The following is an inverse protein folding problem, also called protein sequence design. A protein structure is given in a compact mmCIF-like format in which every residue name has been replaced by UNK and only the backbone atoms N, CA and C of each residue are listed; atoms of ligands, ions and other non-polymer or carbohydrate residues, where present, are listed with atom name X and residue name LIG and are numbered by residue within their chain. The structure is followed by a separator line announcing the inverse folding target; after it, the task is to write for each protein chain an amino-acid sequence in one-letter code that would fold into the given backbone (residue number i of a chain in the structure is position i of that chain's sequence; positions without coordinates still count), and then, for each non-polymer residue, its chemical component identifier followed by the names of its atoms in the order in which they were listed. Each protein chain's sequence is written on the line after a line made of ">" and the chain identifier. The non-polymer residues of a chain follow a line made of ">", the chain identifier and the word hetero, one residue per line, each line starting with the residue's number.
data_IF_385824484892
#
_entry.id   IF_385824484892
#
_cell.length_a   1.000
_cell.length_b   1.000
_cell.length_c   1.000
_cell.angle_alpha   90.00
_cell.angle_beta   90.00
_cell.angle_gamma   90.00
#
_symmetry.space_group_name_H-M   'P 1'
#
loop_
_entity.id
_entity.type
_entity.pdbx_description
1 polymer ?
#
# COMPACT_ATOMS: atom_id res chain seq x y z
N UNK A 1 37.59 15.05 -19.76
CA UNK A 1 36.27 14.46 -18.60
C UNK A 1 36.56 15.49 -17.44
N UNK A 2 35.22 15.98 -16.84
CA UNK A 2 35.07 17.08 -16.13
C UNK A 2 34.45 15.78 -15.10
N UNK A 3 35.42 14.66 -14.10
CA UNK A 3 35.00 13.91 -12.85
C UNK A 3 34.19 14.33 -12.00
N UNK A 4 33.09 14.06 -11.74
CA UNK A 4 32.13 14.21 -10.73
C UNK A 4 33.12 14.76 -9.17
N UNK A 5 32.61 16.07 -9.08
CA UNK A 5 33.60 16.71 -7.66
C UNK A 5 33.51 15.67 -6.17
N UNK A 6 34.19 15.44 -5.24
CA UNK A 6 33.54 15.27 -4.38
C UNK A 6 32.58 15.16 -3.79
N UNK A 7 32.35 16.30 -3.48
CA UNK A 7 31.16 16.86 -2.83
C UNK A 7 29.77 16.65 -3.52
N UNK A 8 29.95 16.44 -5.21
CA UNK A 8 28.50 16.21 -5.54
C UNK A 8 28.79 14.30 -5.59
N UNK A 9 29.39 13.52 -5.65
CA UNK A 9 29.45 12.23 -5.32
C UNK A 9 29.30 11.91 -4.09
N UNK A 10 29.46 12.40 -2.65
CA UNK A 10 28.69 12.23 -1.35
C UNK A 10 27.66 12.98 -1.33
N UNK A 11 27.11 13.48 -1.72
CA UNK A 11 25.73 13.94 -2.11
C UNK A 11 24.79 13.06 -2.74
N UNK A 12 25.44 12.39 -3.85
CA UNK A 12 24.90 11.04 -4.27
C UNK A 12 24.72 10.03 -3.75
N UNK A 13 25.67 9.66 -3.24
CA UNK A 13 26.06 8.13 -2.24
C UNK A 13 24.48 8.38 -0.76
N UNK A 14 24.36 9.53 -0.69
CA UNK A 14 23.72 9.97 0.69
C UNK A 14 21.83 9.85 0.32
N UNK A 15 22.03 10.62 -0.78
CA UNK A 15 20.80 10.52 -2.14
C UNK A 15 20.42 8.91 -2.25
N UNK A 16 20.88 7.98 -2.91
CA UNK A 16 20.99 6.89 -3.52
C UNK A 16 21.17 6.12 -1.62
N UNK A 17 21.40 5.95 -0.59
CA UNK A 17 21.04 5.22 0.59
C UNK A 17 19.67 5.59 1.06
N UNK A 18 19.01 6.42 0.56
CA UNK A 18 17.81 7.24 1.42
C UNK A 18 17.06 6.59 0.42
N UNK A 19 17.27 6.79 -0.80
CA UNK A 19 16.13 5.96 -2.06
C UNK A 19 16.23 4.06 -1.92
N UNK A 20 17.71 3.89 -1.56
CA UNK A 20 17.09 2.37 -0.99
C UNK A 20 16.43 1.49 0.02
N UNK A 21 16.73 2.45 1.09
CA UNK A 21 16.20 2.14 2.93
C UNK A 21 14.75 2.49 2.48
N UNK A 22 14.14 3.17 1.35
CA UNK A 22 12.71 3.71 1.46
C UNK A 22 11.91 2.24 0.10
N UNK A 23 13.43 1.84 -0.26
CA UNK A 23 12.91 1.12 -1.09
C UNK A 23 12.25 -0.02 -0.81
N UNK A 24 13.38 -0.36 -0.03
CA UNK A 24 13.10 -1.91 0.86
C UNK A 24 12.08 -1.54 2.04
N UNK A 25 11.50 -0.65 2.51
CA UNK A 25 10.35 -0.19 3.55
C UNK A 25 9.47 -0.15 2.05
N UNK A 26 9.35 0.35 1.63
CA UNK A 26 7.97 0.22 0.21
C UNK A 26 7.85 -1.15 -0.27
N UNK A 27 8.84 -1.81 -0.43
CA UNK A 27 8.74 -3.27 -1.03
C UNK A 27 7.63 -4.27 0.68
N UNK A 28 8.82 -3.80 1.63
CA UNK A 28 8.28 -4.78 2.42
C UNK A 28 6.40 -4.84 2.59
N UNK A 29 6.02 -3.03 2.72
CA UNK A 29 4.39 -2.67 3.14
C UNK A 29 3.86 -3.25 1.66
N UNK A 30 4.31 -3.42 0.56
CA UNK A 30 3.67 -3.58 -0.17
C UNK A 30 3.28 -5.40 0.01
N UNK A 31 4.02 -5.88 0.02
CA UNK A 31 4.02 -7.68 0.70
C UNK A 31 2.82 -7.52 1.23
N UNK A 32 3.17 -6.79 2.49
CA UNK A 32 2.38 -6.96 3.61
C UNK A 32 0.57 -6.49 3.19
N UNK A 33 0.54 -5.27 2.43
CA UNK A 33 -0.97 -5.29 1.86
C UNK A 33 -1.32 -6.38 0.74
N UNK A 34 -0.33 -6.43 0.17
CA UNK A 34 -0.84 -7.91 -1.26
C UNK A 34 -1.44 -8.60 -0.22
N UNK A 35 -0.71 -9.28 0.93
CA UNK A 35 -0.97 -10.49 1.50
C UNK A 35 -2.28 -10.43 2.23
N UNK A 36 -2.87 -9.21 2.83
CA UNK A 36 -3.68 -8.66 3.47
C UNK A 36 -4.86 -8.59 2.31
N UNK A 37 -5.32 -7.95 1.07
CA UNK A 37 -6.20 -8.33 -0.21
C UNK A 37 -5.76 -9.79 -0.03
N UNK A 38 -5.27 -10.81 -0.20
CA UNK A 38 -5.25 -12.49 -0.98
C UNK A 38 -6.32 -12.61 0.30
N UNK A 39 -6.03 -12.45 1.46
CA UNK A 39 -6.53 -12.86 2.49
C UNK A 39 -8.24 -12.30 2.88
N UNK A 40 -8.51 -11.26 2.71
CA UNK A 40 -9.57 -10.45 1.98
C UNK A 40 -10.69 -11.21 1.12
N UNK A 41 -9.57 -11.27 -0.06
CA UNK A 41 -10.82 -12.01 -1.00
C UNK A 41 -10.78 -13.38 -0.81
N UNK A 42 -10.29 -14.44 -0.79
CA UNK A 42 -10.70 -15.82 0.39
C UNK A 42 -11.33 -15.72 1.25
N UNK A 43 -12.10 -14.44 2.12
CA UNK A 43 -13.02 -14.47 3.10
C UNK A 43 -14.15 -13.70 2.32
N UNK A 44 -14.19 -12.55 1.40
CA UNK A 44 -15.23 -12.30 0.79
C UNK A 44 -16.08 -12.50 -0.28
N UNK A 45 -17.12 -12.65 0.10
CA UNK A 45 -18.11 -14.53 -1.46
C UNK A 45 -18.27 -13.10 -2.55
N UNK A 46 -18.78 -13.52 -2.99
CA UNK A 46 -19.01 -12.69 -4.26
C UNK A 46 -20.26 -12.11 -4.20
N UNK A 47 -20.14 -10.77 -4.79
CA UNK A 47 -21.51 -9.78 -4.80
C UNK A 47 -21.81 -9.02 -3.06
N UNK A 48 -21.11 -8.84 -2.50
CA UNK A 48 -21.35 -8.88 -1.03
C UNK A 48 -21.25 -6.84 -1.26
N UNK A 49 -22.05 -6.13 -0.07
CA UNK A 49 -21.67 -4.99 -0.21
C UNK A 49 -22.21 -4.56 1.45
N UNK A 50 -21.08 -4.29 2.19
CA UNK A 50 -21.77 -4.05 3.89
C UNK A 50 -20.81 -2.81 4.70
N UNK A 51 -20.81 -2.27 5.63
CA UNK A 51 -20.32 -1.59 6.30
C UNK A 51 -20.10 -2.46 7.22
N UNK A 52 -18.41 -2.20 7.94
CA UNK A 52 -17.83 -2.47 8.92
C UNK A 52 -17.13 -0.90 9.55
N UNK A 53 -17.00 -1.13 10.99
CA UNK A 53 -16.27 -0.22 11.64
C UNK A 53 -14.89 -0.88 11.84
N UNK A 54 -13.61 -0.17 11.78
CA UNK A 54 -12.43 -0.13 12.05
C UNK A 54 -11.78 1.21 12.97
N UNK A 55 -10.73 1.02 14.12
CA UNK A 55 -10.61 2.32 14.66
C UNK A 55 -11.61 3.42 14.51
N UNK A 56 -12.65 3.61 14.63
CA UNK A 56 -13.72 4.72 14.93
C UNK A 56 -14.19 5.29 13.62
N UNK A 57 -14.06 4.65 12.23
CA UNK A 57 -14.15 4.65 11.20
C UNK A 57 -15.26 3.75 10.92
N UNK A 58 -16.39 4.24 9.71
CA UNK A 58 -16.62 3.46 8.73
C UNK A 58 -16.51 3.18 7.64
N UNK A 59 -16.51 2.09 6.87
CA UNK A 59 -15.73 1.59 5.89
C UNK A 59 -17.02 1.10 4.88
N UNK A 60 -17.43 1.11 3.67
CA UNK A 60 -17.82 0.45 3.01
C UNK A 60 -17.15 -0.26 2.38
N UNK A 61 -17.20 -2.04 2.56
CA UNK A 61 -16.88 -2.54 1.84
C UNK A 61 -17.98 -3.27 0.53
N UNK A 62 -17.20 -3.48 -0.89
CA UNK A 62 -17.87 -3.62 -1.87
C UNK A 62 -17.13 -5.23 -2.80
N UNK A 63 -17.73 -6.13 -2.90
CA UNK A 63 -17.05 -7.21 -3.84
C UNK A 63 -18.42 -7.50 -5.12
N UNK A 64 -17.13 -8.00 -5.98
CA UNK A 64 -17.94 -8.04 -7.79
C UNK A 64 -17.90 -9.87 -7.64
N UNK A 65 -18.54 -9.91 -8.66
CA UNK A 65 -18.42 -11.74 -8.68
C UNK A 65 -16.88 -11.87 -9.24
N UNK A 66 -16.01 -11.23 -9.63
CA UNK A 66 -14.55 -12.11 -9.99
C UNK A 66 -13.86 -11.99 -8.54
N UNK A 67 -14.24 -11.24 -7.24
CA UNK A 67 -13.91 -11.08 -6.33
C UNK A 67 -12.77 -9.95 -6.32
N UNK A 68 -12.78 -8.92 -6.83
CA UNK A 68 -12.28 -7.82 -6.85
C UNK A 68 -13.11 -7.04 -5.67
N UNK A 69 -12.75 -6.38 -4.82
CA UNK A 69 -13.32 -5.49 -3.79
C UNK A 69 -12.29 -4.22 -3.47
N UNK A 70 -13.25 -3.39 -3.29
CA UNK A 70 -13.01 -2.24 -2.61
C UNK A 70 -13.25 -1.80 -1.44
N UNK A 71 -12.97 -0.93 -0.36
CA UNK A 71 -12.88 -0.18 0.50
C UNK A 71 -12.82 0.87 0.64
N UNK A 72 -14.38 1.68 0.66
CA UNK A 72 -14.26 3.37 1.23
C UNK A 72 -14.38 3.61 2.52
N UNK A 73 -13.80 4.75 2.66
CA UNK A 73 -14.08 5.46 4.21
C UNK A 73 -15.41 5.80 3.73
N UNK A 74 -16.43 5.84 4.81
CA UNK A 74 -17.53 6.30 4.81
C UNK A 74 -17.84 7.10 5.82
N UNK A 75 -18.35 9.01 5.63
CA UNK A 75 -18.92 10.00 6.56
C UNK A 75 -20.09 9.07 7.54
N UNK A 76 -21.02 8.70 6.77
CA UNK A 76 -22.23 8.90 7.65
C UNK A 76 -22.75 7.18 7.24
N UNK A 77 -23.50 6.75 8.08
CA UNK A 77 -24.41 5.16 7.85
C UNK A 77 -25.51 5.50 7.17
#
# INVERSE_FOLDING_TARGET
>A
MDGLDIEKRVGLSLAVGRYLRSAERFNESSREFTSACRSLRKRLGSEQRFVVQVDWKHYLVTSDRDGNFDVEQITSL
#
